data_IF_651764748936
#
_entry.id   IF_651764748936
#
_cell.length_a   1.000
_cell.length_b   1.000
_cell.length_c   1.000
_cell.angle_alpha   90.00
_cell.angle_beta   90.00
_cell.angle_gamma   90.00
#
_symmetry.space_group_name_H-M   'P 1'
#
loop_
_entity.id
_entity.type
_entity.pdbx_description
1 polymer ?
#
# COMPACT_ATOMS: atom_id res chain seq x y z
N UNK A 1 -0.29 1.07 14.47
CA UNK A 1 0.51 0.39 13.35
C UNK A 1 -0.27 0.24 11.99
N UNK A 2 -1.44 -0.67 12.21
CA UNK A 2 -1.75 -0.87 10.24
C UNK A 2 -1.93 0.32 9.48
N UNK A 3 -2.54 1.07 9.90
CA UNK A 3 -2.53 2.66 9.40
C UNK A 3 -1.14 2.99 9.31
N UNK A 4 -0.58 3.45 10.29
CA UNK A 4 0.99 4.14 10.33
C UNK A 4 1.97 3.67 9.55
N UNK A 5 2.09 2.18 9.01
CA UNK A 5 3.39 1.58 8.26
C UNK A 5 3.08 1.85 6.88
N UNK A 6 2.04 1.61 6.22
CA UNK A 6 1.60 2.67 5.32
C UNK A 6 1.39 4.15 4.88
N UNK A 7 1.19 4.82 5.53
CA UNK A 7 1.86 6.01 5.88
C UNK A 7 3.48 6.06 5.44
N UNK A 8 3.88 5.47 6.49
CA UNK A 8 6.09 6.22 5.63
C UNK A 8 6.10 5.16 4.36
N UNK A 9 5.45 4.45 4.33
CA UNK A 9 5.70 3.70 2.99
C UNK A 9 4.89 4.68 1.65
N UNK A 10 4.17 5.09 2.01
CA UNK A 10 3.61 6.42 0.85
C UNK A 10 4.73 7.62 1.17
N UNK A 11 4.77 8.22 2.25
CA UNK A 11 5.27 9.64 2.07
C UNK A 11 6.67 9.38 1.72
N UNK A 12 7.28 8.30 1.72
CA UNK A 12 8.64 8.06 1.51
C UNK A 12 9.25 7.48 0.44
N UNK A 13 7.87 7.21 -0.82
CA UNK A 13 8.03 6.34 -1.49
C UNK A 13 8.60 5.34 -1.60
N UNK A 14 8.54 4.19 -0.40
CA UNK A 14 9.48 2.87 0.06
C UNK A 14 8.33 2.13 -0.88
N UNK A 15 8.83 1.28 -1.70
CA UNK A 15 7.93 0.50 -2.41
C UNK A 15 7.80 -1.01 -2.11
N UNK A 16 9.10 -1.49 -1.24
CA UNK A 16 8.69 -2.70 -0.64
C UNK A 16 8.30 -2.92 0.98
N UNK A 17 7.53 -3.56 1.46
CA UNK A 17 7.00 -3.52 2.78
C UNK A 17 7.91 -4.50 3.20
N UNK A 18 8.99 -5.43 3.13
CA UNK A 18 10.28 -5.62 3.18
C UNK A 18 11.32 -4.67 3.61
N UNK A 19 11.59 -3.70 3.06
CA UNK A 19 12.38 -2.42 3.15
C UNK A 19 11.72 -1.52 4.31
N UNK A 20 10.33 -1.18 3.95
CA UNK A 20 9.89 -0.37 5.38
C UNK A 20 10.44 -1.10 6.33
N UNK A 21 9.70 -2.22 6.51
CA UNK A 21 10.26 -2.93 7.95
C UNK A 21 11.48 -3.12 8.39
N UNK A 22 12.71 -3.55 7.51
CA UNK A 22 14.03 -2.77 7.58
C UNK A 22 14.51 -1.71 8.11
N UNK A 23 13.49 -0.29 7.24
CA UNK A 23 13.46 0.85 7.29
C UNK A 23 13.13 1.57 8.74
N UNK A 24 12.19 0.57 9.08
CA UNK A 24 11.89 0.72 10.52
C UNK A 24 12.64 0.28 11.86
N UNK A 25 13.14 -0.52 11.57
CA UNK A 25 14.44 -1.56 12.70
C UNK A 25 15.72 -0.52 12.97
N UNK A 26 15.71 0.37 11.63
CA UNK A 26 17.23 0.88 12.07
C UNK A 26 16.72 2.56 12.33
N UNK A 27 15.66 3.28 11.85
CA UNK A 27 15.68 4.94 11.97
C UNK A 27 14.58 4.59 13.55
N UNK A 28 15.28 5.48 13.85
CA UNK A 28 14.47 5.99 15.44
C UNK A 28 13.18 7.01 15.06
N UNK A 29 13.38 7.80 14.45
CA UNK A 29 12.14 8.70 14.08
C UNK A 29 10.72 7.87 13.64
N UNK A 30 10.77 6.43 12.71
CA UNK A 30 10.08 5.47 12.46
C UNK A 30 9.18 5.26 13.70
N UNK A 31 9.94 4.34 14.53
CA UNK A 31 9.63 3.70 15.88
C UNK A 31 8.88 4.73 16.38
N UNK A 32 9.73 6.39 16.61
CA UNK A 32 8.76 7.26 17.85
C UNK A 32 7.26 7.14 16.57
N UNK A 33 7.68 7.76 15.49
CA UNK A 33 5.80 7.55 14.76
C UNK A 33 5.01 6.19 14.65
N UNK A 34 5.59 5.20 15.03
CA UNK A 34 5.29 3.86 15.59
C UNK A 34 4.47 3.75 17.13
N UNK A 35 5.36 4.25 17.91
CA UNK A 35 5.30 4.11 18.78
C UNK A 35 5.49 3.21 19.37
N UNK A 36 6.83 2.61 18.61
CA UNK A 36 7.99 1.83 19.39
C UNK A 36 8.91 2.31 20.29
N UNK A 37 8.69 1.10 21.36
CA UNK A 37 10.29 1.80 22.26
C UNK A 37 11.45 1.26 21.29
N UNK A 38 12.99 1.36 21.91
CA UNK A 38 14.26 1.58 21.15
C UNK A 38 14.04 -0.40 21.10
N UNK A 39 13.98 -1.00 22.10
CA UNK A 39 14.00 -2.15 22.16
C UNK A 39 12.88 -3.59 21.55
N UNK A 40 11.69 -3.06 21.26
CA UNK A 40 10.43 -3.52 20.67
C UNK A 40 10.76 -4.28 19.49
N UNK A 41 10.23 -5.31 19.21
CA UNK A 41 10.20 -6.20 18.03
C UNK A 41 9.08 -5.24 17.00
N UNK A 42 9.66 -5.46 15.91
CA UNK A 42 9.00 -4.73 14.69
C UNK A 42 7.85 -5.56 14.00
N UNK A 43 6.92 -5.48 13.62
CA UNK A 43 5.97 -6.40 13.33
C UNK A 43 6.45 -7.28 11.90
N UNK A 44 7.05 -8.65 11.50
CA UNK A 44 6.97 -9.11 10.41
C UNK A 44 6.40 -9.18 9.21
N UNK A 45 6.32 -8.47 8.24
CA UNK A 45 6.40 -7.53 7.16
C UNK A 45 4.81 -8.74 6.48
N UNK A 46 4.73 -10.40 6.91
CA UNK A 46 3.64 -10.94 6.08
C UNK A 46 2.63 -10.97 7.54
N UNK A 47 3.03 -10.91 8.70
CA UNK A 47 2.48 -10.44 9.81
C UNK A 47 1.47 -9.70 9.69
N UNK A 48 2.29 -8.48 9.18
CA UNK A 48 1.61 -6.73 8.80
C UNK A 48 0.56 -7.14 7.66
N UNK A 49 0.90 -7.82 6.48
CA UNK A 49 -0.30 -7.62 5.53
C UNK A 49 -1.59 -9.03 5.86
N UNK A 50 -1.04 -10.29 6.36
CA UNK A 50 -2.17 -10.57 6.91
C UNK A 50 -3.36 -9.94 7.51
N UNK A 51 -2.95 -8.78 8.29
CA UNK A 51 -3.59 -8.66 9.28
C UNK A 51 -4.42 -6.99 8.97
N UNK A 52 -3.64 -6.49 7.99
CA UNK A 52 -4.05 -5.57 6.74
C UNK A 52 -5.29 -6.38 6.02
N UNK A 53 -4.85 -7.20 5.09
CA UNK A 53 -6.26 -7.43 4.34
C UNK A 53 -7.63 -8.03 5.14
N UNK A 54 -6.94 -8.93 6.48
CA UNK A 54 -8.03 -9.02 7.32
C UNK A 54 -9.35 -7.57 7.56
N UNK A 55 -8.58 -6.34 8.35
CA UNK A 55 -9.11 -5.76 8.75
C UNK A 55 -9.73 -4.88 7.63
N UNK A 56 -9.09 -4.33 6.81
CA UNK A 56 -9.42 -3.16 6.06
C UNK A 56 -9.93 -3.25 4.44
N UNK A 57 -9.86 -5.13 4.15
CA UNK A 57 -10.23 -5.54 2.54
C UNK A 57 -11.53 -4.79 2.31
N UNK A 58 -12.65 -4.74 3.06
CA UNK A 58 -13.87 -4.62 3.07
C UNK A 58 -14.47 -3.40 3.30
N UNK A 59 -13.26 -2.06 3.77
CA UNK A 59 -13.56 -1.03 4.25
C UNK A 59 -12.92 0.34 3.45
N UNK A 60 -13.80 1.47 3.55
CA UNK A 60 -13.29 2.33 2.91
C UNK A 60 -12.98 3.53 3.73
N UNK A 61 -12.24 2.99 4.79
CA UNK A 61 -11.69 3.82 5.62
C UNK A 61 -10.64 4.76 5.77
N UNK A 62 -9.75 4.36 4.92
CA UNK A 62 -8.52 5.08 3.92
C UNK A 62 -9.21 5.59 3.47
N UNK A 63 -10.19 5.63 2.35
CA UNK A 63 -10.48 6.96 1.38
C UNK A 63 -11.42 7.67 2.79
N UNK A 64 -12.05 7.54 3.47
CA UNK A 64 -12.59 8.57 4.71
C UNK A 64 -11.22 9.60 4.84
N UNK A 65 -10.14 8.65 5.80
CA UNK A 65 -9.70 9.03 6.12
C UNK A 65 -8.68 10.01 5.09
N UNK A 66 -7.88 9.79 4.24
CA UNK A 66 -7.78 10.95 2.95
C UNK A 66 -8.71 11.83 2.31
N UNK A 67 -10.19 11.80 2.54
CA UNK A 67 -11.15 12.95 2.45
C UNK A 67 -10.72 13.79 3.24
N UNK A 68 -11.00 13.29 4.53
CA UNK A 68 -10.82 14.18 5.83
C UNK A 68 -9.71 15.38 5.86
N UNK A 69 -8.59 14.52 5.99
CA UNK A 69 -7.29 14.92 5.83
C UNK A 69 -7.38 16.36 4.24
N UNK A 70 -7.24 15.73 3.18
CA UNK A 70 -7.82 16.97 2.26
C UNK A 70 -8.94 18.25 2.23
N UNK A 71 -9.91 17.54 3.28
CA UNK A 71 -10.93 18.61 3.30
C UNK A 71 -10.43 19.79 4.78
N UNK A 72 -9.76 19.49 5.93
CA UNK A 72 -8.82 20.57 6.62
C UNK A 72 -7.41 21.19 5.99
N UNK A 73 -7.08 20.10 4.72
CA UNK A 73 -6.25 20.83 4.06
C UNK A 73 -7.17 22.20 3.20
N UNK A 74 -8.15 21.91 2.82
CA UNK A 74 -8.83 23.00 1.46
C UNK A 74 -9.44 24.18 2.84
N UNK A 75 -9.75 24.10 3.89
CA UNK A 75 -10.02 24.59 5.02
C UNK A 75 -9.11 25.63 5.51
N UNK A 76 -8.24 25.30 5.77
CA UNK A 76 -6.59 26.20 5.85
C UNK A 76 -6.46 26.54 4.98
N UNK A 77 -6.85 27.11 3.47
CA UNK A 77 -6.31 26.91 2.08
C UNK A 77 -4.99 26.60 1.75
N UNK A 78 -4.20 25.72 2.45
CA UNK A 78 -3.29 24.57 1.92
C UNK A 78 -3.18 24.30 0.92
N UNK A 79 -4.36 24.50 0.20
CA UNK A 79 -4.37 23.73 -0.92
C UNK A 79 -5.03 24.71 -2.00
N UNK A 80 -4.41 25.06 -3.27
CA UNK A 80 -5.08 25.85 -4.03
C UNK A 80 -5.46 25.21 -5.75
N UNK A 81 -6.45 24.48 -5.55
CA UNK A 81 -7.42 24.20 -6.51
C UNK A 81 -7.01 23.97 -7.81
N UNK A 82 -6.82 25.34 -7.94
CA UNK A 82 -6.25 26.48 -9.78
C UNK A 82 -5.06 25.57 -10.14
N UNK A 83 -4.07 25.27 -9.40
CA UNK A 83 -3.10 24.50 -9.73
C UNK A 83 -2.87 23.09 -9.15
N UNK A 84 -3.04 22.16 -10.27
CA UNK A 84 -2.23 20.83 -10.41
C UNK A 84 -1.38 20.14 -10.76
N UNK A 85 -0.24 19.90 -9.88
CA UNK A 85 0.79 19.32 -10.33
C UNK A 85 0.66 18.15 -10.06
N UNK A 86 1.18 17.52 -11.17
CA UNK A 86 1.24 15.72 -11.00
C UNK A 86 2.62 15.64 -11.73
N UNK A 87 3.54 15.54 -10.36
CA UNK A 87 4.82 14.27 -10.55
C UNK A 87 4.43 13.48 -11.64
N UNK A 88 4.83 13.63 -12.75
CA UNK A 88 4.46 12.31 -13.84
C UNK A 88 5.72 11.85 -13.43
N UNK A 89 5.99 10.38 -12.21
CA UNK A 89 6.86 9.44 -12.41
C UNK A 89 6.26 8.84 -13.89
N UNK A 90 7.58 8.58 -15.11
CA UNK A 90 7.47 8.04 -15.97
C UNK A 90 7.23 7.08 -16.20
N UNK A 91 6.00 6.28 -15.88
CA UNK A 91 5.52 4.84 -16.32
C UNK A 91 5.35 4.44 -17.91
N UNK A 92 6.01 3.57 -18.41
CA UNK A 92 5.98 3.41 -19.89
C UNK A 92 4.52 3.28 -20.27
N UNK A 93 3.36 4.14 -20.41
CA UNK A 93 1.89 3.48 -20.99
C UNK A 93 1.88 3.17 -21.88
N UNK A 94 1.23 1.50 -22.18
CA UNK A 94 1.05 1.06 -23.53
C UNK A 94 -0.67 1.33 -23.48
N UNK A 95 -0.34 2.62 -24.29
CA UNK A 95 -1.96 3.40 -23.82
C UNK A 95 -2.51 2.85 -25.95
N UNK A 96 -3.97 2.60 -24.79
CA UNK A 96 -5.30 1.92 -25.80
C UNK A 96 -6.00 3.22 -25.16
N UNK A 97 -5.92 4.45 -26.54
CA UNK A 97 -6.88 5.63 -25.66
C UNK A 97 -8.15 5.13 -25.62
N UNK A 98 -8.93 3.98 -25.84
CA UNK A 98 -10.41 4.20 -25.72
C UNK A 98 -11.19 4.10 -23.92
N UNK A 99 -9.98 3.78 -23.32
CA UNK A 99 -10.72 3.79 -21.84
C UNK A 99 -9.96 4.06 -20.44
N UNK A 100 -10.40 5.56 -20.81
CA UNK A 100 -9.30 6.09 -19.51
C UNK A 100 -10.08 7.22 -18.33
N UNK A 101 -10.72 6.41 -17.26
CA UNK A 101 -10.80 6.93 -16.13
C UNK A 101 -11.16 5.82 -15.14
N UNK A 102 -10.68 6.03 -14.08
CA UNK A 102 -10.46 5.36 -13.20
C UNK A 102 -9.89 3.62 -13.77
N UNK A 103 -8.73 3.20 -13.78
CA UNK A 103 -7.73 2.57 -14.05
C UNK A 103 -6.70 2.90 -13.32
N UNK A 104 -5.56 4.15 -13.19
CA UNK A 104 -4.31 4.08 -12.41
C UNK A 104 -4.28 3.90 -11.44
N UNK A 105 -5.21 4.13 -10.53
CA UNK A 105 -4.96 3.61 -9.23
C UNK A 105 -5.39 2.36 -8.43
N UNK A 106 -6.12 1.52 -9.53
CA UNK A 106 -6.32 0.19 -9.67
C UNK A 106 -4.93 -0.50 -10.18
N UNK A 107 -4.39 0.35 -10.70
CA UNK A 107 -3.18 -0.52 -11.42
C UNK A 107 -1.81 -0.44 -10.69
N UNK A 108 -1.96 0.65 -10.20
CA UNK A 108 -0.80 0.68 -8.74
C UNK A 108 -1.12 -0.18 -7.86
N UNK A 109 -2.49 -0.07 -7.04
CA UNK A 109 -2.52 -1.30 -6.04
C UNK A 109 -2.89 -2.82 -6.49
N UNK A 110 -2.84 -2.51 -7.95
CA UNK A 110 -2.49 -4.28 -8.32
C UNK A 110 -1.06 -4.74 -8.83
N UNK A 111 -0.50 -3.58 -8.90
CA UNK A 111 1.24 -4.05 -8.94
C UNK A 111 2.17 -4.31 -7.33
N UNK A 112 1.31 -3.35 -6.72
CA UNK A 112 1.94 -3.65 -5.38
C UNK A 112 1.61 -5.01 -4.84
N UNK A 113 0.66 -5.21 -5.07
CA UNK A 113 -0.15 -6.57 -4.39
C UNK A 113 0.53 -7.98 -5.82
N UNK A 114 1.02 -7.73 -7.12
CA UNK A 114 1.89 -8.68 -7.26
C UNK A 114 3.02 -8.27 -7.04
N UNK A 115 3.56 -7.61 -6.85
CA UNK A 115 5.28 -7.78 -6.09
C UNK A 115 5.07 -8.22 -4.54
N UNK A 116 4.21 -7.91 -3.83
CA UNK A 116 3.89 -8.29 -2.78
C UNK A 116 3.95 -10.13 -2.62
N UNK A 117 2.95 -10.32 -3.38
CA UNK A 117 2.95 -12.02 -3.72
C UNK A 117 3.89 -12.66 -4.14
N UNK A 118 4.78 -11.92 -4.66
CA UNK A 118 6.52 -12.13 -5.46
C UNK A 118 7.21 -12.49 -4.43
N UNK A 119 7.42 -11.40 -3.53
CA UNK A 119 8.69 -11.72 -2.50
C UNK A 119 7.77 -12.48 -1.39
N UNK A 120 7.07 -12.86 -1.21
CA UNK A 120 6.26 -14.12 -0.15
C UNK A 120 6.31 -15.00 -0.72
N UNK A 121 6.07 -15.53 -1.94
CA UNK A 121 6.55 -16.50 -2.48
C UNK A 121 8.06 -17.04 -2.41
N UNK A 122 8.62 -16.06 -2.84
CA UNK A 122 10.57 -16.74 -2.65
C UNK A 122 11.12 -16.96 -1.69
N UNK A 123 10.54 -15.82 -0.23
CA UNK A 123 10.48 -16.34 1.07
C UNK A 123 9.48 -17.28 2.03
N UNK A 124 8.92 -18.15 1.11
CA UNK A 124 8.25 -19.19 1.39
C UNK A 124 9.11 -20.55 0.50
N UNK A 125 9.91 -20.39 -0.35
CA UNK A 125 10.57 -21.27 -0.76
C UNK A 125 12.02 -21.14 -0.25
N UNK A 126 12.80 -20.05 0.21
CA UNK A 126 14.07 -20.00 1.00
C UNK A 126 13.98 -20.00 2.18
N UNK A 127 12.09 -20.63 2.74
CA UNK A 127 12.16 -21.28 3.71
C UNK A 127 11.42 -23.13 3.53
N UNK A 128 11.78 -23.54 2.35
CA UNK A 128 11.52 -24.69 2.30
C UNK A 128 9.92 -24.92 2.03
N UNK A 129 8.81 -24.11 2.26
CA UNK A 129 7.63 -23.48 2.02
C UNK A 129 6.86 -23.59 0.51
N UNK A 130 5.83 -24.35 0.63
CA UNK A 130 4.96 -24.27 -1.09
C UNK A 130 4.51 -23.34 -0.98
N UNK A 131 4.61 -22.42 -2.88
CA UNK A 131 4.22 -21.36 -2.74
C UNK A 131 2.59 -21.37 -2.45
N UNK A 132 2.30 -19.71 -1.94
CA UNK A 132 0.66 -19.67 -1.67
C UNK A 132 -0.32 -20.21 -3.13
N UNK A 133 -1.13 -20.85 -2.97
CA UNK A 133 -1.83 -21.02 -3.74
C UNK A 133 -2.88 -20.09 -4.80
N UNK A 134 -3.07 -19.29 -5.87
CA UNK A 134 -3.76 -18.68 -6.17
C UNK A 134 -5.32 -19.43 -6.07
N UNK A 135 -6.09 -18.05 -5.71
CA UNK A 135 -7.14 -18.18 -5.67
C UNK A 135 -7.88 -17.83 -7.07
N UNK A 136 -8.32 -18.82 -7.61
CA UNK A 136 -9.28 -18.29 -9.23
C UNK A 136 -10.51 -18.03 -8.26
N UNK A 137 -10.37 -16.65 -9.77
CA UNK A 137 -11.69 -15.83 -9.56
C UNK A 137 -12.75 -16.44 -10.70
N UNK A 138 -13.95 -16.65 -9.88
CA UNK A 138 -15.04 -16.97 -10.99
C UNK A 138 -15.36 -15.12 -11.76
N UNK A 139 -15.84 -15.15 -13.03
CA UNK A 139 -15.44 -13.83 -13.68
C UNK A 139 -16.78 -13.30 -13.44
N UNK A 140 -17.51 -12.52 -12.78
CA UNK A 140 -18.55 -11.65 -12.29
C UNK A 140 -18.46 -10.97 -10.64
N UNK A 141 -17.22 -10.00 -10.67
CA UNK A 141 -17.70 -8.88 -9.54
C UNK A 141 -16.27 -8.00 -9.49
N UNK A 142 -16.57 -6.80 -10.40
CA UNK A 142 -15.22 -6.02 -10.15
C UNK A 142 -14.21 -5.91 -8.92
N UNK A 143 -15.28 -6.00 -7.99
CA UNK A 143 -14.70 -5.78 -6.91
C UNK A 143 -13.86 -6.61 -5.53
N UNK A 144 -13.42 -7.73 -6.38
CA UNK A 144 -12.58 -9.11 -6.21
C UNK A 144 -11.11 -8.67 -5.92
N UNK A 145 -10.75 -7.65 -7.23
CA UNK A 145 -9.04 -7.12 -6.95
C UNK A 145 -8.86 -6.71 -5.31
N UNK A 146 -9.39 -6.33 -4.39
CA UNK A 146 -8.64 -6.03 -3.27
C UNK A 146 -8.39 -6.28 -2.20
N UNK A 147 -8.08 -8.17 -3.08
CA UNK A 147 -8.12 -9.36 -1.45
C UNK A 147 -6.72 -10.06 -1.16
N UNK A 148 -5.31 -9.65 -1.90
CA UNK A 148 -4.29 -9.79 -1.08
C UNK A 148 -3.76 -8.79 -0.92
#
# INVERSE_FOLDING_TARGET
MLIKIPFIQYLYGIRSMRQTVKEIEVNVAYRWFLGLEMMDKVPHFSTFGKNYTRRFKDTDLFEQIFSRILQECYKYRLIDPSEVFVDATHVKARANSKKMRKRIADEEALFFEEQLKKEINEDREAHGKKPLKEKKEDPKDPLLWWQL
#
